data_IF_280085660894
#
_entry.id   IF_280085660894
#
_cell.length_a   1.000
_cell.length_b   1.000
_cell.length_c   1.000
_cell.angle_alpha   90.00
_cell.angle_beta   90.00
_cell.angle_gamma   90.00
#
_symmetry.space_group_name_H-M   'P 1'
#
loop_
_entity.id
_entity.type
_entity.pdbx_description
1 polymer ?
#
# COMPACT_ATOMS: atom_id res chain seq x y z
N UNK A 1 -41.82 70.48 25.23
CA UNK A 1 -42.34 69.60 23.92
C UNK A 1 -41.30 69.20 22.55
N UNK A 2 -40.99 68.27 22.55
CA UNK A 2 -39.75 67.19 22.16
C UNK A 2 -39.69 68.07 20.44
N UNK A 3 -38.59 67.78 19.82
CA UNK A 3 -38.45 68.27 18.58
C UNK A 3 -37.25 67.05 18.12
N UNK A 4 -37.63 67.01 16.68
CA UNK A 4 -37.28 66.03 16.16
C UNK A 4 -35.87 65.69 15.31
N UNK A 5 -35.51 64.10 15.25
CA UNK A 5 -34.60 63.51 14.72
C UNK A 5 -33.13 63.87 13.74
N UNK A 6 -31.91 63.01 14.25
CA UNK A 6 -31.11 62.95 13.40
C UNK A 6 -30.12 61.26 14.04
N UNK A 7 -30.18 60.36 13.04
CA UNK A 7 -28.91 59.79 12.12
C UNK A 7 -27.66 59.26 12.89
N UNK A 8 -27.18 58.61 12.66
CA UNK A 8 -25.42 57.59 12.57
C UNK A 8 -25.18 57.30 14.26
N UNK A 9 -25.01 56.06 14.89
CA UNK A 9 -23.27 55.23 13.94
C UNK A 9 -23.71 53.89 14.20
N UNK A 10 -23.33 52.72 13.56
CA UNK A 10 -23.38 51.38 13.33
C UNK A 10 -21.51 51.46 14.22
N UNK A 11 -21.67 50.53 15.16
CA UNK A 11 -19.99 49.93 15.23
C UNK A 11 -20.29 48.43 16.18
N UNK A 12 -20.81 47.28 15.15
CA UNK A 12 -20.80 46.01 15.91
C UNK A 12 -19.58 45.12 15.14
N UNK A 13 -18.85 45.52 15.47
CA UNK A 13 -17.31 44.92 15.02
C UNK A 13 -16.87 43.53 16.03
N UNK A 14 -17.67 42.81 15.34
CA UNK A 14 -17.43 41.43 15.36
C UNK A 14 -16.07 41.10 14.63
N UNK A 15 -15.07 41.22 15.46
CA UNK A 15 -13.82 41.04 15.20
C UNK A 15 -13.98 39.19 15.31
N UNK A 16 -14.46 38.86 14.41
CA UNK A 16 -14.20 36.93 13.70
C UNK A 16 -12.88 36.72 13.84
N UNK A 17 -11.99 36.19 15.16
CA UNK A 17 -10.46 35.85 15.38
C UNK A 17 -10.49 34.48 14.25
N UNK A 18 -10.58 34.60 12.61
CA UNK A 18 -11.34 33.67 12.18
C UNK A 18 -9.24 33.07 12.38
N UNK A 19 -9.03 31.71 12.90
CA UNK A 19 -7.88 31.19 12.76
C UNK A 19 -7.61 30.52 11.64
N UNK A 20 -6.50 31.36 11.27
CA UNK A 20 -5.17 30.81 9.76
C UNK A 20 -5.18 29.15 10.20
N UNK A 21 -5.59 28.75 9.28
CA UNK A 21 -4.64 26.88 9.49
C UNK A 21 -3.26 27.26 8.33
N UNK A 22 -2.51 26.67 9.26
CA UNK A 22 -1.11 25.99 8.77
C UNK A 22 -1.08 24.80 8.26
N UNK A 23 -0.25 24.97 7.21
CA UNK A 23 0.23 23.37 6.76
C UNK A 23 1.24 22.92 7.70
N UNK A 24 0.90 22.02 8.39
CA UNK A 24 2.19 21.53 9.18
C UNK A 24 3.12 20.18 8.77
N UNK A 25 4.16 20.42 9.50
CA UNK A 25 5.64 19.72 8.53
C UNK A 25 5.50 18.28 7.92
N UNK A 26 4.33 17.62 8.74
CA UNK A 26 4.07 16.13 8.83
C UNK A 26 2.95 16.34 7.23
N UNK A 27 2.52 16.90 6.68
CA UNK A 27 1.29 17.09 5.95
C UNK A 27 2.12 18.16 4.66
N UNK A 28 2.01 17.77 3.53
CA UNK A 28 1.83 18.35 2.24
C UNK A 28 0.65 18.90 1.57
N UNK A 29 0.16 20.22 1.57
CA UNK A 29 -1.10 20.85 1.50
C UNK A 29 -1.15 21.35 -0.42
N UNK A 30 -1.94 20.86 -1.15
CA UNK A 30 -2.12 21.08 -2.30
C UNK A 30 -3.67 21.54 -2.60
N UNK A 31 -3.89 22.77 -3.00
CA UNK A 31 -5.06 23.11 -3.32
C UNK A 31 -5.64 23.68 -4.91
N UNK A 32 -6.51 23.99 -5.19
CA UNK A 32 -6.68 24.17 -6.44
C UNK A 32 -7.84 25.54 -6.20
N UNK A 33 -8.50 25.94 -7.50
CA UNK A 33 -9.41 27.59 -6.86
C UNK A 33 -10.20 26.95 -8.69
N UNK A 34 -9.71 26.25 -9.39
CA UNK A 34 -10.17 25.83 -10.56
C UNK A 34 -11.14 24.55 -10.65
N UNK A 35 -11.94 23.93 -9.98
CA UNK A 35 -12.08 22.83 -9.76
C UNK A 35 -11.32 21.58 -10.00
N UNK A 36 -10.08 21.53 -9.69
CA UNK A 36 -9.17 20.21 -10.03
C UNK A 36 -8.29 20.67 -10.98
N UNK A 37 -8.55 21.56 -11.81
CA UNK A 37 -7.70 21.79 -13.32
C UNK A 37 -5.99 21.86 -13.08
N UNK A 38 -5.93 22.91 -12.04
CA UNK A 38 -4.52 23.17 -11.88
C UNK A 38 -4.48 23.20 -10.15
N UNK A 39 -3.30 22.87 -9.78
CA UNK A 39 -3.22 22.78 -8.57
C UNK A 39 -1.71 23.48 -8.16
N UNK A 40 -1.62 24.04 -6.72
CA UNK A 40 -0.65 24.66 -5.95
C UNK A 40 -0.24 23.94 -4.78
N UNK A 41 0.97 24.13 -4.81
CA UNK A 41 1.65 23.40 -3.70
C UNK A 41 1.27 24.67 -2.25
N UNK A 42 1.54 24.31 -0.70
CA UNK A 42 1.14 25.20 0.13
C UNK A 42 2.37 24.94 0.55
N UNK A 43 3.58 25.49 1.21
CA UNK A 43 4.79 25.20 2.29
C UNK A 43 4.25 25.40 3.52
N UNK A 44 5.11 24.05 4.22
CA UNK A 44 5.13 23.63 5.56
C UNK A 44 5.11 25.25 6.60
N UNK A 45 4.66 25.69 7.27
CA UNK A 45 4.05 27.09 7.98
C UNK A 45 4.01 27.77 7.12
N UNK A 46 3.29 27.59 5.93
CA UNK A 46 2.64 28.84 5.29
C UNK A 46 1.00 28.82 5.63
N UNK A 47 0.17 29.72 5.48
CA UNK A 47 -1.54 29.82 5.67
C UNK A 47 -1.79 29.59 4.58
N UNK A 48 -2.60 28.20 4.75
CA UNK A 48 -3.88 27.44 4.17
C UNK A 48 -5.00 28.53 3.64
N UNK A 49 -4.92 28.92 2.20
CA UNK A 49 -6.20 29.84 2.41
C UNK A 49 -7.59 28.75 2.19
N UNK A 50 -8.14 29.42 2.26
CA UNK A 50 -10.00 29.26 2.96
C UNK A 50 -10.38 29.64 1.75
N UNK A 51 -11.39 28.44 0.87
CA UNK A 51 -12.28 28.44 -0.10
C UNK A 51 -13.37 29.35 0.09
N UNK A 52 -13.29 30.20 0.80
CA UNK A 52 -14.74 31.38 1.26
C UNK A 52 -14.84 31.77 -0.09
N UNK A 53 -16.36 31.64 -0.31
CA UNK A 53 -17.09 31.96 -1.79
C UNK A 53 -16.66 31.37 -3.02
N UNK A 54 -15.58 30.35 -3.18
CA UNK A 54 -15.29 30.05 -4.69
C UNK A 54 -15.75 28.12 -3.88
N UNK A 55 -16.85 27.95 -4.64
CA UNK A 55 -17.30 26.70 -4.81
C UNK A 55 -16.27 25.75 -5.77
N UNK A 56 -15.19 26.57 -6.32
CA UNK A 56 -14.29 25.37 -6.71
C UNK A 56 -13.21 25.31 -6.20
N UNK A 57 -13.57 25.63 -5.30
CA UNK A 57 -11.99 25.59 -3.91
C UNK A 57 -12.08 24.02 -3.52
N UNK A 58 -10.78 23.44 -4.04
CA UNK A 58 -10.51 22.04 -3.49
C UNK A 58 -9.28 22.26 -3.00
N UNK A 59 -9.35 21.30 -1.60
CA UNK A 59 -7.81 21.29 -1.07
C UNK A 59 -7.62 19.91 -0.35
N UNK A 60 -6.27 19.06 -0.58
CA UNK A 60 -6.22 17.97 -0.16
C UNK A 60 -4.91 17.68 0.60
N UNK A 61 -4.89 17.26 1.92
CA UNK A 61 -4.05 16.93 2.27
C UNK A 61 -3.27 15.53 2.46
N UNK A 62 -2.15 15.92 1.85
CA UNK A 62 -1.41 14.47 1.53
C UNK A 62 -0.40 14.02 2.77
N UNK A 63 -0.55 13.03 3.42
CA UNK A 63 1.08 12.75 4.43
C UNK A 63 2.27 12.96 3.69
N UNK A 64 3.18 13.54 4.82
CA UNK A 64 4.64 13.84 3.98
C UNK A 64 6.00 13.08 5.45
N UNK A 65 4.90 11.98 5.32
CA UNK A 65 5.81 10.59 5.65
C UNK A 65 5.60 9.42 5.12
N UNK A 66 6.61 7.88 5.55
CA UNK A 66 6.23 7.10 4.58
C UNK A 66 4.94 6.42 5.59
N UNK A 67 4.12 5.38 4.53
CA UNK A 67 2.98 4.71 4.37
C UNK A 67 3.24 3.10 4.58
N UNK A 68 2.45 2.27 4.33
CA UNK A 68 2.37 0.74 4.07
C UNK A 68 1.33 0.15 3.21
N UNK A 69 1.73 0.04 2.17
CA UNK A 69 0.77 -0.37 1.08
C UNK A 69 1.31 -2.25 1.29
N UNK A 70 -0.20 -3.00 0.73
CA UNK A 70 -0.23 -4.61 0.48
C UNK A 70 -0.88 -4.89 -1.07
N UNK A 71 -0.02 -5.73 -1.65
CA UNK A 71 -0.58 -5.95 -2.96
C UNK A 71 -0.86 -7.49 -3.00
N UNK A 72 -2.11 -8.09 -3.85
CA UNK A 72 -2.19 -9.34 -3.35
C UNK A 72 -3.01 -9.71 -4.75
N UNK A 73 -2.05 -10.71 -5.82
CA UNK A 73 -2.83 -11.01 -6.66
C UNK A 73 -2.42 -12.76 -7.32
N UNK A 74 -2.79 -13.10 -8.17
CA UNK A 74 -2.32 -14.48 -8.94
C UNK A 74 -1.54 -14.22 -10.44
N UNK A 75 -0.11 -14.61 -10.62
CA UNK A 75 0.50 -14.69 -11.70
C UNK A 75 1.27 -15.79 -12.15
N UNK A 76 1.42 -15.58 -13.00
CA UNK A 76 2.33 -17.04 -14.00
C UNK A 76 3.93 -16.87 -13.82
N UNK A 77 4.72 -17.57 -13.42
CA UNK A 77 6.03 -18.04 -13.83
C UNK A 77 6.40 -18.67 -14.81
N UNK A 78 7.95 -18.42 -14.72
CA UNK A 78 8.21 -19.42 -15.87
C UNK A 78 7.92 -20.82 -16.10
N UNK A 79 7.84 -21.49 -17.05
CA UNK A 79 6.63 -22.49 -17.88
C UNK A 79 5.44 -22.65 -16.94
N UNK A 80 4.86 -21.41 -17.08
CA UNK A 80 3.14 -21.38 -16.93
C UNK A 80 2.85 -22.15 -15.04
N UNK A 81 4.17 -21.78 -14.26
CA UNK A 81 3.74 -22.25 -13.03
C UNK A 81 2.86 -20.91 -12.37
N UNK A 82 1.85 -21.27 -12.04
CA UNK A 82 0.88 -20.29 -11.21
C UNK A 82 1.14 -19.96 -9.40
N UNK A 83 1.64 -19.05 -9.09
CA UNK A 83 1.74 -18.74 -7.99
C UNK A 83 0.70 -17.36 -7.36
N UNK A 84 0.15 -17.36 -6.06
CA UNK A 84 -0.17 -16.38 -5.30
C UNK A 84 0.71 -15.74 -4.80
N UNK A 85 0.54 -14.42 -5.24
CA UNK A 85 1.65 -13.35 -5.10
C UNK A 85 0.99 -12.49 -3.84
N UNK A 86 1.99 -12.27 -2.60
CA UNK A 86 1.73 -11.26 -1.72
C UNK A 86 2.74 -10.36 -1.60
N UNK A 87 2.73 -9.04 -1.63
CA UNK A 87 3.84 -7.86 -2.11
C UNK A 87 3.51 -7.09 -0.77
N UNK A 88 4.51 -6.75 0.46
CA UNK A 88 4.51 -5.96 1.21
C UNK A 88 5.63 -4.49 0.66
N UNK A 89 4.80 -3.39 0.86
CA UNK A 89 5.54 -2.21 0.51
C UNK A 89 5.72 -1.13 1.31
N UNK A 90 6.66 -0.13 1.40
CA UNK A 90 6.32 1.28 1.93
C UNK A 90 6.73 2.29 1.16
N UNK A 91 5.99 3.07 0.96
CA UNK A 91 5.82 4.35 0.15
C UNK A 91 6.17 5.81 0.85
N UNK A 92 6.60 6.58 -0.35
CA UNK A 92 6.74 8.23 0.14
C UNK A 92 5.63 8.36 -0.82
N UNK A 93 4.93 9.75 -0.67
CA UNK A 93 4.93 10.76 -2.05
C UNK A 93 5.99 11.74 -1.54
N UNK A 94 6.77 11.95 -2.82
CA UNK A 94 7.87 13.25 -2.85
C UNK A 94 7.41 14.20 -3.66
N UNK A 95 6.29 13.64 -4.54
CA UNK A 95 5.83 14.78 -5.45
C UNK A 95 4.31 14.93 -5.60
N UNK A 96 3.64 15.74 -4.27
CA UNK A 96 2.43 16.25 -4.43
C UNK A 96 1.03 16.56 -5.52
N UNK A 97 2.20 17.25 -6.07
CA UNK A 97 1.78 17.45 -7.32
C UNK A 97 1.22 16.74 -8.75
N UNK A 98 2.22 15.34 -8.67
CA UNK A 98 2.24 14.66 -10.12
C UNK A 98 1.39 13.83 -9.32
N UNK A 99 1.03 13.43 -7.78
CA UNK A 99 0.75 12.28 -7.31
C UNK A 99 -0.98 12.83 -7.61
N UNK A 100 -1.28 13.85 -6.94
CA UNK A 100 -2.74 14.56 -7.39
C UNK A 100 -3.60 14.46 -8.54
N UNK A 101 -2.14 14.65 -9.84
CA UNK A 101 -2.74 15.00 -11.07
C UNK A 101 -3.07 13.04 -11.41
N UNK A 102 -2.92 12.22 -10.94
CA UNK A 102 -3.55 10.83 -11.13
C UNK A 102 -4.44 10.44 -10.16
N UNK A 103 -4.86 10.94 -8.96
CA UNK A 103 -5.40 10.94 -7.74
C UNK A 103 -6.68 11.90 -7.60
N UNK A 104 -7.18 12.33 -8.94
CA UNK A 104 -7.78 13.80 -8.69
C UNK A 104 -9.58 14.02 -7.68
N UNK A 105 -9.83 12.44 -7.70
CA UNK A 105 -11.02 11.76 -6.67
C UNK A 105 -10.37 12.49 -5.06
N UNK A 106 -9.08 12.50 -4.69
CA UNK A 106 -9.07 12.49 -3.67
C UNK A 106 -9.18 14.45 -3.28
N UNK A 107 -9.40 14.95 -4.30
CA UNK A 107 -9.94 16.45 -3.82
C UNK A 107 -11.43 16.84 -3.60
N UNK A 108 -11.63 16.96 -2.49
CA UNK A 108 -13.40 17.15 -2.24
C UNK A 108 -13.30 18.42 -2.11
N UNK A 109 -14.83 19.01 -3.19
CA UNK A 109 -14.71 20.42 -3.12
C UNK A 109 -15.53 21.12 -1.63
N UNK A 110 -14.70 21.90 -0.95
CA UNK A 110 -15.23 22.69 0.20
C UNK A 110 -14.62 21.83 1.57
N UNK A 111 -13.64 20.54 1.42
CA UNK A 111 -13.45 19.92 2.46
C UNK A 111 -12.73 20.97 3.67
N UNK A 112 -12.70 21.07 4.97
CA UNK A 112 -12.00 22.26 5.90
C UNK A 112 -10.47 21.05 6.02
N UNK A 113 -9.85 22.00 6.45
CA UNK A 113 -8.12 21.33 6.79
C UNK A 113 -7.96 20.83 8.37
N UNK A 114 -8.91 20.88 9.08
CA UNK A 114 -9.05 20.80 10.42
C UNK A 114 -10.44 19.52 10.28
N UNK A 115 -10.64 19.01 9.32
CA UNK A 115 -11.60 18.00 9.59
C UNK A 115 -11.21 16.83 9.65
N UNK A 116 -11.60 15.75 10.41
CA UNK A 116 -10.89 14.75 10.43
C UNK A 116 -11.11 13.69 9.14
N UNK A 117 -12.13 14.34 8.26
CA UNK A 117 -12.82 13.47 6.82
C UNK A 117 -11.39 14.26 5.86
N UNK A 118 -10.80 14.70 6.14
CA UNK A 118 -9.76 15.09 5.10
C UNK A 118 -8.62 14.50 5.28
N UNK A 119 -8.86 13.56 6.17
CA UNK A 119 -7.60 12.38 6.51
C UNK A 119 -8.08 11.11 6.35
N UNK A 120 -9.16 10.63 5.11
CA UNK A 120 -9.86 9.80 5.69
C UNK A 120 -8.86 8.59 4.77
N UNK A 121 -8.60 8.06 5.41
CA UNK A 121 -7.68 6.71 5.37
C UNK A 121 -8.20 5.89 3.87
N UNK A 122 -9.24 5.50 3.89
CA UNK A 122 -9.83 4.67 3.20
C UNK A 122 -10.31 6.08 1.40
N UNK A 123 -9.32 6.95 1.35
CA UNK A 123 -9.62 8.44 -0.31
C UNK A 123 -8.30 7.68 -0.24
N UNK A 124 -7.48 7.69 0.74
CA UNK A 124 -5.76 7.21 0.04
C UNK A 124 -5.67 5.81 -0.07
N UNK A 125 -6.68 4.92 0.20
CA UNK A 125 -6.37 3.27 -0.24
C UNK A 125 -7.05 4.00 -1.31
N UNK A 126 -7.93 3.85 -2.32
CA UNK A 126 -8.20 4.20 -3.24
C UNK A 126 -7.32 4.69 -4.43
N UNK A 127 -6.68 5.67 -3.79
CA UNK A 127 -5.41 6.25 -4.67
C UNK A 127 -4.32 6.05 -4.80
N UNK A 128 -3.50 4.45 -3.52
CA UNK A 128 -3.00 3.75 -3.60
C UNK A 128 -3.07 2.56 -4.81
N UNK A 129 -4.22 2.26 -4.78
CA UNK A 129 -4.36 1.05 -5.34
C UNK A 129 -4.34 1.43 -7.10
N UNK A 130 -4.80 2.75 -7.68
CA UNK A 130 -4.44 3.22 -8.75
C UNK A 130 -3.48 4.22 -9.29
N UNK A 131 -2.48 3.94 -8.67
CA UNK A 131 -1.50 4.81 -9.12
C UNK A 131 -0.12 4.04 -8.44
N UNK A 132 0.02 2.89 -7.46
CA UNK A 132 0.88 2.22 -7.08
C UNK A 132 0.33 0.88 -7.52
N UNK A 133 -0.45 0.38 -6.79
CA UNK A 133 -0.70 -1.17 -6.81
C UNK A 133 -0.98 -1.75 -8.23
N UNK A 134 -1.65 -1.08 -8.83
CA UNK A 134 -1.55 -1.31 -10.43
C UNK A 134 -0.08 -1.29 -11.24
N UNK A 135 0.95 -0.61 -11.19
CA UNK A 135 2.04 -0.57 -11.47
C UNK A 135 3.25 -1.61 -10.92
N UNK A 136 2.92 -1.72 -9.70
CA UNK A 136 3.71 -3.02 -9.54
C UNK A 136 3.08 -4.37 -9.63
N UNK A 137 1.98 -4.53 -9.46
CA UNK A 137 1.22 -5.41 -10.16
C UNK A 137 1.66 -5.69 -11.70
N UNK A 138 1.53 -4.58 -12.52
CA UNK A 138 2.01 -4.67 -13.74
C UNK A 138 3.50 -5.40 -14.13
N UNK A 139 4.25 -4.24 -13.56
CA UNK A 139 6.09 -4.79 -13.53
C UNK A 139 6.14 -5.88 -12.68
N UNK A 140 5.91 -6.18 -11.70
CA UNK A 140 5.56 -7.95 -11.22
C UNK A 140 5.67 -9.09 -12.12
N UNK A 141 4.40 -8.97 -12.78
CA UNK A 141 3.81 -10.05 -14.04
C UNK A 141 4.99 -9.70 -14.94
N UNK A 142 5.81 -8.90 -15.36
CA UNK A 142 6.80 -8.72 -16.39
C UNK A 142 7.87 -9.73 -16.25
N UNK A 143 8.53 -9.42 -14.65
CA UNK A 143 9.56 -9.85 -13.94
C UNK A 143 9.41 -11.41 -14.14
N UNK A 144 8.35 -11.60 -13.18
CA UNK A 144 7.68 -13.12 -13.07
C UNK A 144 7.76 -14.07 -13.85
N UNK A 145 7.47 -14.01 -14.95
CA UNK A 145 7.23 -14.71 -16.47
C UNK A 145 8.39 -15.31 -16.72
N UNK A 146 9.53 -14.50 -16.63
CA UNK A 146 11.06 -15.52 -16.55
C UNK A 146 11.89 -16.31 -15.59
N UNK A 147 10.79 -16.27 -14.36
CA UNK A 147 11.53 -16.40 -13.26
C UNK A 147 11.41 -17.93 -12.86
N UNK A 148 12.25 -19.05 -12.49
CA UNK A 148 11.90 -20.22 -12.47
C UNK A 148 11.94 -20.63 -10.82
N UNK A 149 10.59 -21.08 -10.28
CA UNK A 149 10.39 -21.28 -8.93
C UNK A 149 11.45 -21.78 -8.15
N UNK A 150 12.31 -22.60 -9.04
CA UNK A 150 13.03 -23.69 -8.01
C UNK A 150 14.05 -23.14 -8.34
N UNK A 151 14.99 -22.08 -8.78
CA UNK A 151 15.86 -21.45 -9.20
C UNK A 151 16.14 -20.07 -8.84
N UNK A 152 14.91 -19.48 -8.10
CA UNK A 152 14.57 -18.00 -7.82
C UNK A 152 15.59 -17.76 -6.33
N UNK A 153 16.56 -16.58 -6.87
CA UNK A 153 16.71 -15.91 -5.44
C UNK A 153 15.99 -14.62 -5.19
N UNK A 154 15.28 -14.70 -4.25
CA UNK A 154 14.31 -13.72 -3.23
C UNK A 154 14.65 -12.01 -2.99
N UNK A 155 16.29 -12.28 -3.05
CA UNK A 155 16.65 -11.13 -2.66
C UNK A 155 17.00 -10.19 -4.52
N UNK A 156 17.00 -10.96 -4.87
CA UNK A 156 17.97 -10.47 -6.37
C UNK A 156 16.64 -9.45 -6.91
N UNK A 157 15.22 -10.81 -7.05
CA UNK A 157 14.15 -9.97 -7.65
C UNK A 157 13.20 -9.17 -6.94
N UNK A 158 13.29 -9.30 -5.39
CA UNK A 158 13.17 -8.13 -4.52
C UNK A 158 13.87 -6.91 -5.04
N UNK A 159 14.98 -6.55 -5.27
CA UNK A 159 15.85 -5.36 -5.37
C UNK A 159 15.36 -5.22 -6.71
N UNK A 160 15.12 -6.06 -7.87
CA UNK A 160 15.35 -5.82 -9.36
C UNK A 160 13.59 -5.26 -9.50
N UNK A 161 12.72 -5.65 -8.45
CA UNK A 161 11.25 -4.92 -8.05
C UNK A 161 11.08 -4.46 -7.77
N UNK A 162 11.66 -3.77 -7.08
CA UNK A 162 11.98 -2.45 -6.14
C UNK A 162 12.80 -1.02 -7.12
N UNK A 163 13.13 -1.45 -7.94
CA UNK A 163 14.39 -0.55 -9.14
C UNK A 163 12.99 -0.21 -10.19
N UNK A 164 12.91 -1.32 -11.05
CA UNK A 164 11.54 -1.09 -11.81
C UNK A 164 10.42 -0.49 -11.33
N UNK A 165 10.09 -0.92 -9.90
CA UNK A 165 8.79 -0.04 -9.54
C UNK A 165 9.21 1.50 -9.29
N UNK A 166 10.15 1.64 -8.81
CA UNK A 166 10.57 2.86 -8.68
C UNK A 166 10.90 4.23 -10.43
N UNK A 167 11.39 3.54 -11.13
CA UNK A 167 11.44 4.10 -12.69
C UNK A 167 9.64 4.53 -12.66
N UNK A 168 9.02 3.43 -12.62
CA UNK A 168 7.87 4.17 -12.98
C UNK A 168 6.90 4.67 -12.25
N UNK A 169 7.30 4.24 -11.09
CA UNK A 169 6.79 5.40 -9.92
C UNK A 169 7.14 6.79 -9.73
N UNK A 170 8.48 7.32 -10.38
CA UNK A 170 8.70 8.68 -9.76
C UNK A 170 8.49 9.44 -10.91
N UNK A 171 8.53 9.15 -11.48
CA UNK A 171 7.49 10.58 -12.54
C UNK A 171 5.74 10.55 -12.13
N UNK A 172 5.17 10.11 -10.92
CA UNK A 172 3.82 9.93 -10.67
C UNK A 172 3.91 10.43 -9.13
N UNK A 173 5.81 10.92 -8.45
CA UNK A 173 5.47 12.01 -7.80
C UNK A 173 5.54 10.41 -6.38
N UNK A 174 6.15 9.38 -6.58
CA UNK A 174 6.38 8.32 -5.69
C UNK A 174 7.25 7.36 -5.49
N UNK A 175 7.51 7.12 -4.40
CA UNK A 175 9.35 6.42 -4.49
C UNK A 175 8.62 5.32 -2.93
N UNK A 176 9.05 4.19 -3.85
CA UNK A 176 9.05 3.13 -2.68
C UNK A 176 10.31 3.11 -1.61
N UNK A 177 10.64 2.71 -0.48
CA UNK A 177 11.37 2.81 0.60
C UNK A 177 11.93 1.28 0.60
N UNK A 178 10.94 0.55 0.67
CA UNK A 178 11.28 -1.37 0.78
C UNK A 178 10.42 -1.79 -0.25
N UNK A 179 10.53 -3.03 -0.74
CA UNK A 179 9.70 -3.89 -1.30
C UNK A 179 10.26 -5.34 -0.69
N UNK A 180 9.01 -6.23 -0.13
CA UNK A 180 9.10 -7.70 0.11
C UNK A 180 8.10 -8.58 -0.85
N UNK A 181 8.48 -9.73 -0.92
CA UNK A 181 8.02 -10.58 -2.25
C UNK A 181 7.57 -11.75 -1.24
N UNK A 182 6.10 -12.51 -1.27
CA UNK A 182 6.12 -13.51 -0.80
C UNK A 182 5.24 -14.71 -1.72
N UNK A 183 5.73 -15.89 -2.20
CA UNK A 183 5.06 -16.63 -3.27
C UNK A 183 4.50 -17.54 -2.31
N UNK A 184 3.07 -18.09 -2.55
CA UNK A 184 2.24 -18.90 -2.03
C UNK A 184 1.66 -19.84 -3.33
N UNK A 185 2.28 -21.00 -3.05
CA UNK A 185 2.17 -21.93 -4.31
C UNK A 185 1.39 -22.85 -3.64
N UNK A 186 0.57 -23.83 -4.51
CA UNK A 186 -0.66 -24.86 -3.90
C UNK A 186 0.90 -25.83 -3.40
N UNK A 187 -0.61 -27.10 -2.98
CA UNK A 187 0.65 -28.47 -2.23
C UNK A 187 1.23 -28.88 -3.26
N UNK A 188 0.73 -29.21 -4.33
CA UNK A 188 1.21 -30.05 -5.69
C UNK A 188 2.37 -29.45 -6.36
N UNK A 189 2.44 -28.30 -6.63
CA UNK A 189 3.71 -27.41 -7.03
C UNK A 189 4.71 -27.43 -5.87
N UNK A 190 4.42 -27.32 -4.52
CA UNK A 190 5.36 -27.10 -3.44
C UNK A 190 5.99 -28.33 -3.33
N UNK A 191 5.24 -29.50 -3.01
CA UNK A 191 5.69 -30.73 -2.98
C UNK A 191 7.15 -30.92 -4.40
N UNK A 192 6.70 -30.63 -5.45
CA UNK A 192 7.35 -31.16 -6.94
C UNK A 192 8.62 -30.69 -6.69
N UNK A 193 8.34 -28.95 -5.84
CA UNK A 193 9.99 -28.30 -6.18
C UNK A 193 10.78 -29.12 -5.18
N UNK A 194 9.95 -29.29 -3.91
CA UNK A 194 10.61 -30.12 -2.85
C UNK A 194 11.48 -31.12 -3.54
N UNK A 195 10.78 -32.05 -4.38
CA UNK A 195 11.32 -33.52 -4.99
C UNK A 195 12.31 -33.14 -5.95
N UNK A 196 12.02 -32.17 -6.60
CA UNK A 196 13.23 -31.82 -7.62
C UNK A 196 14.39 -31.10 -7.17
N UNK A 197 14.36 -30.36 -5.49
CA UNK A 197 15.55 -29.52 -5.02
C UNK A 197 15.89 -30.88 -4.31
N UNK A 198 15.35 -31.78 -3.69
CA UNK A 198 15.79 -33.24 -3.27
C UNK A 198 16.80 -33.78 -4.52
N UNK A 199 16.21 -34.33 -5.58
CA UNK A 199 17.11 -34.76 -6.36
C UNK A 199 18.05 -34.53 -6.67
N UNK A 200 18.27 -33.16 -6.94
CA UNK A 200 19.36 -32.53 -7.60
C UNK A 200 20.60 -32.52 -6.66
N UNK A 201 20.45 -32.87 -5.41
CA UNK A 201 21.36 -33.00 -3.97
C UNK A 201 22.04 -34.45 -4.49
N UNK A 202 20.84 -35.62 -4.40
CA UNK A 202 21.25 -36.91 -4.24
C UNK A 202 22.34 -36.77 -6.05
N UNK A 203 21.57 -36.02 -7.11
CA UNK A 203 22.52 -36.40 -8.01
C UNK A 203 24.22 -35.52 -8.21
N UNK A 204 24.06 -34.69 -7.20
CA UNK A 204 25.47 -33.88 -6.70
C UNK A 204 26.16 -34.96 -6.48
N UNK A 205 25.86 -36.07 -5.86
CA UNK A 205 26.40 -36.71 -4.88
C UNK A 205 26.98 -38.10 -5.61
N UNK A 206 26.03 -38.43 -6.96
CA UNK A 206 26.03 -39.37 -7.90
C UNK A 206 25.18 -40.99 -6.98
N UNK A 207 24.21 -40.35 -6.16
CA UNK A 207 23.33 -40.94 -5.61
C UNK A 207 22.17 -41.28 -5.98
N UNK A 208 21.65 -40.80 -6.92
CA UNK A 208 20.58 -40.74 -7.83
C UNK A 208 19.93 -41.95 -8.01
N UNK A 209 19.39 -43.19 -7.92
CA UNK A 209 19.11 -44.56 -7.71
C UNK A 209 18.69 -44.61 -6.04
N UNK A 210 19.40 -44.13 -5.28
CA UNK A 210 19.28 -44.22 -4.39
C UNK A 210 18.11 -42.87 -3.29
N UNK A 211 18.31 -41.79 -4.02
CA UNK A 211 17.49 -40.31 -4.16
C UNK A 211 15.92 -41.21 -4.80
N UNK A 212 15.98 -41.91 -5.57
CA UNK A 212 14.44 -42.67 -6.36
C UNK A 212 13.81 -43.33 -5.07
N UNK A 213 14.46 -44.24 -5.11
CA UNK A 213 14.34 -45.65 -3.62
C UNK A 213 13.27 -44.41 -2.50
N UNK A 214 14.33 -43.58 -2.12
CA UNK A 214 13.95 -42.68 -1.04
C UNK A 214 12.76 -42.12 -1.08
N UNK A 215 12.16 -41.10 -2.57
CA UNK A 215 11.23 -40.73 -2.72
C UNK A 215 9.97 -41.25 -2.81
N UNK A 216 10.35 -42.63 -3.45
CA UNK A 216 8.93 -43.40 -3.85
C UNK A 216 8.72 -43.99 -2.47
N UNK A 217 9.43 -44.39 -1.54
CA UNK A 217 9.06 -44.97 -0.09
C UNK A 217 8.37 -43.89 0.61
N UNK A 218 8.55 -42.48 0.58
CA UNK A 218 8.10 -41.52 1.23
C UNK A 218 7.08 -41.05 0.92
N UNK A 219 6.89 -41.31 -0.55
CA UNK A 219 5.09 -40.98 -1.10
C UNK A 219 4.11 -41.96 -0.91
N UNK A 220 5.12 -43.52 -0.50
CA UNK A 220 3.81 -44.64 0.24
C UNK A 220 3.78 -44.56 1.82
N UNK A 221 4.28 -43.47 2.41
CA UNK A 221 4.50 -43.61 3.97
C UNK A 221 3.20 -42.79 4.49
N UNK A 222 2.77 -43.66 5.24
CA UNK A 222 1.02 -42.73 5.83
C UNK A 222 1.76 -41.80 7.09
N UNK A 223 1.29 -40.58 7.20
CA UNK A 223 1.58 -39.35 7.94
C UNK A 223 0.91 -39.81 9.31
N UNK A 224 0.91 -40.13 10.16
CA UNK A 224 0.18 -40.16 11.88
C UNK A 224 0.10 -38.96 12.63
N UNK A 225 -0.62 -38.15 12.34
CA UNK A 225 -0.81 -36.66 13.25
C UNK A 225 -1.72 -37.23 14.23
N UNK A 226 -0.75 -37.48 15.84
CA UNK A 226 -0.98 -37.93 16.64
C UNK A 226 -1.47 -36.06 17.37
N UNK A 227 -2.64 -36.04 17.33
CA UNK A 227 -3.25 -34.90 18.22
C UNK A 227 -3.68 -35.57 19.40
N UNK A 228 -2.58 -35.11 20.75
CA UNK A 228 -2.62 -35.17 21.65
C UNK A 228 -3.69 -35.12 22.37
N UNK A 229 -4.56 -36.16 22.84
CA UNK A 229 -5.92 -36.06 23.39
C UNK A 229 -5.65 -34.86 24.84
N UNK A 230 -6.43 -33.74 24.73
CA UNK A 230 -7.36 -33.35 26.10
C UNK A 230 -7.12 -34.05 27.28
N UNK A 231 -6.25 -34.15 28.66
CA UNK A 231 -6.70 -34.84 29.33
C UNK A 231 -8.20 -34.50 30.02
N UNK A 232 -9.09 -35.11 29.98
CA UNK A 232 -10.87 -34.82 30.73
C UNK A 232 -10.16 -34.79 31.89
N UNK A 233 -9.68 -34.14 32.76
CA UNK A 233 -9.81 -33.76 34.29
C UNK A 233 -11.42 -34.39 34.79
N UNK A 234 -10.95 -35.78 35.46
CA UNK A 234 -12.52 -36.45 36.13
C UNK A 234 -12.64 -35.67 37.60
N UNK A 235 -13.68 -34.85 38.02
CA UNK A 235 -13.84 -33.93 39.37
C UNK A 235 -13.80 -35.68 40.30
N UNK A 236 -13.28 -35.42 41.40
CA UNK A 236 -13.33 -36.34 42.22
C UNK A 236 -14.19 -36.29 43.12
N UNK A 237 -15.12 -37.10 43.58
CA UNK A 237 -15.83 -37.24 44.21
C UNK A 237 -15.63 -37.27 45.75
N UNK A 238 -15.65 -36.35 46.24
CA UNK A 238 -15.77 -36.11 47.59
C UNK A 238 -16.64 -36.74 48.46
N UNK A 239 -16.07 -37.74 49.23
CA UNK A 239 -16.86 -38.52 50.69
C UNK A 239 -16.76 -37.30 52.16
#
# INVERSE_FOLDING_TARGET
>A
MKIRNFFISASLMAVVFTSCNYAKSNQQVVVSNDCGMNWKQIKSGDAVPKGVANPCYMKVVIPNFPMQGDSRFITNLKDRVRAFVHIDYDYSITDPLEFIKQAKFLGKANAHADNDEALESSAFEGAENMVIDKRIRDISKSIFINEDIVELDQAEIENKLLEESNKILAPLGVSLNFITLTFDLDDQTRQAIDVSTAMKIYESKNLTDLGKAVIIQKAGAAKLVVEAAKEQNIPSQEE
#
